data_IF_494533476660
#
_entry.id   IF_494533476660
#
_cell.length_a   1.000
_cell.length_b   1.000
_cell.length_c   1.000
_cell.angle_alpha   90.00
_cell.angle_beta   90.00
_cell.angle_gamma   90.00
#
_symmetry.space_group_name_H-M   'P 1'
#
loop_
_entity.id
_entity.type
_entity.pdbx_description
1 polymer ?
#
# COMPACT_ATOMS: atom_id res chain seq x y z
N UNK A 1 -31.52 -3.13 -4.82
CA UNK A 1 -30.04 -2.32 -5.14
C UNK A 1 -29.24 -2.41 -3.94
N UNK A 2 -28.03 -3.19 -4.41
CA UNK A 2 -26.94 -2.90 -3.34
C UNK A 2 -26.44 -2.05 -3.43
N UNK A 3 -26.19 -1.29 -2.25
CA UNK A 3 -25.37 -0.23 -1.87
C UNK A 3 -23.99 -0.25 -1.93
N UNK A 4 -23.63 -0.58 -3.00
CA UNK A 4 -21.90 -0.64 -3.26
C UNK A 4 -21.17 0.49 -2.37
N UNK A 5 -20.35 -0.12 -1.44
CA UNK A 5 -19.59 0.38 -0.29
C UNK A 5 -18.34 1.28 -1.67
N UNK A 6 -18.55 2.31 -1.17
CA UNK A 6 -17.19 2.90 -1.86
C UNK A 6 -16.10 3.30 -0.76
N UNK A 7 -14.95 2.54 -0.97
CA UNK A 7 -13.60 2.19 -0.42
C UNK A 7 -12.99 3.56 -0.84
N UNK A 8 -12.62 4.04 0.10
CA UNK A 8 -11.39 5.25 -0.51
C UNK A 8 -9.86 4.75 0.25
N UNK A 9 -9.06 5.08 -0.33
CA UNK A 9 -7.43 4.34 -0.39
C UNK A 9 -6.49 5.73 -0.89
N UNK A 10 -5.85 6.34 -0.10
CA UNK A 10 -4.58 7.08 -0.34
C UNK A 10 -3.13 6.36 -0.20
N UNK A 11 -2.37 7.13 -1.39
CA UNK A 11 -1.00 6.25 -1.45
C UNK A 11 -0.44 6.98 -2.09
N UNK A 12 0.61 6.98 -1.09
CA UNK A 12 1.84 8.30 -0.58
C UNK A 12 3.06 7.34 -0.14
N UNK A 13 4.14 8.21 -1.28
CA UNK A 13 5.87 8.20 -1.32
C UNK A 13 6.13 8.79 -0.38
N UNK A 14 6.14 8.95 1.20
CA UNK A 14 6.62 9.56 2.20
C UNK A 14 8.62 9.91 2.05
N UNK A 15 9.45 9.28 0.86
CA UNK A 15 10.91 9.69 1.43
C UNK A 15 11.58 9.58 3.01
N UNK A 16 11.59 8.40 3.38
CA UNK A 16 11.95 7.96 4.35
C UNK A 16 11.10 9.04 5.83
N UNK A 17 10.78 8.47 6.73
CA UNK A 17 9.82 9.09 7.91
C UNK A 17 10.44 8.80 9.29
N UNK A 18 12.35 8.40 9.07
CA UNK A 18 12.96 8.50 10.76
C UNK A 18 12.78 9.59 11.83
N UNK A 19 12.58 10.69 11.33
CA UNK A 19 12.59 12.13 11.87
C UNK A 19 11.09 12.10 12.19
N UNK A 20 11.26 12.41 13.49
CA UNK A 20 10.15 12.50 14.66
C UNK A 20 9.01 13.49 14.35
N UNK A 21 9.71 14.62 13.59
CA UNK A 21 8.69 15.63 13.16
C UNK A 21 7.90 15.42 11.94
N UNK A 22 8.81 14.54 10.91
CA UNK A 22 8.09 14.29 10.10
C UNK A 22 6.98 13.34 10.04
N UNK A 23 7.34 12.15 10.82
CA UNK A 23 6.07 11.26 11.39
C UNK A 23 5.47 12.23 11.91
N UNK A 24 5.25 12.76 12.64
CA UNK A 24 4.01 13.96 13.17
C UNK A 24 3.20 14.73 12.18
N UNK A 25 4.03 15.30 11.06
CA UNK A 25 3.34 16.12 10.22
C UNK A 25 2.71 15.45 9.13
N UNK A 26 3.04 13.94 9.33
CA UNK A 26 2.51 12.64 8.02
C UNK A 26 1.27 12.29 9.03
N UNK A 27 1.25 12.45 10.23
CA UNK A 27 0.24 11.38 10.99
C UNK A 27 -0.64 12.88 10.82
N UNK A 28 -0.77 14.04 11.15
CA UNK A 28 -1.61 15.17 11.02
C UNK A 28 -2.21 14.68 9.87
N UNK A 29 -1.49 15.15 8.62
CA UNK A 29 -1.90 15.04 7.28
C UNK A 29 -2.89 13.64 7.02
N UNK A 30 -2.29 12.56 7.03
CA UNK A 30 -3.49 11.34 7.09
C UNK A 30 -4.86 11.22 7.74
N UNK A 31 -4.47 11.72 9.30
CA UNK A 31 -5.71 11.99 9.70
C UNK A 31 -6.88 13.29 9.70
N UNK A 32 -6.22 14.23 8.82
CA UNK A 32 -6.98 15.42 7.63
C UNK A 32 -7.50 14.76 6.81
N UNK A 33 -7.32 13.65 6.16
CA UNK A 33 -7.74 13.29 4.26
C UNK A 33 -9.01 12.16 4.55
N UNK A 34 -9.26 11.89 5.84
CA UNK A 34 -10.28 11.34 6.22
C UNK A 34 -10.66 9.71 5.23
N UNK A 35 -9.79 9.08 5.19
CA UNK A 35 -9.79 7.86 3.80
C UNK A 35 -10.11 6.60 5.39
N UNK A 36 -10.42 5.61 4.13
CA UNK A 36 -10.37 4.50 4.78
C UNK A 36 -9.09 3.82 5.20
N UNK A 37 -8.22 3.72 4.25
CA UNK A 37 -7.03 3.40 4.35
C UNK A 37 -5.71 4.28 3.56
N UNK A 38 -4.59 4.14 4.24
CA UNK A 38 -3.54 4.78 3.54
C UNK A 38 -2.28 3.53 3.72
N UNK A 39 -2.02 3.66 2.08
CA UNK A 39 -1.00 3.12 1.54
C UNK A 39 0.77 3.52 1.28
N UNK A 40 1.28 3.57 2.44
CA UNK A 40 2.85 4.68 2.10
C UNK A 40 4.04 3.86 1.47
N UNK A 41 4.75 4.68 0.81
CA UNK A 41 6.09 4.04 0.73
C UNK A 41 7.11 4.50 0.47
N UNK A 42 8.40 3.94 0.43
CA UNK A 42 9.42 4.59 1.37
C UNK A 42 9.29 4.90 2.56
N UNK A 43 8.95 4.60 3.30
CA UNK A 43 9.01 3.99 4.95
C UNK A 43 10.59 4.87 5.76
N UNK A 44 11.24 3.71 5.31
CA UNK A 44 12.23 3.81 5.71
C UNK A 44 12.91 3.42 7.16
N UNK A 45 11.66 2.86 7.21
CA UNK A 45 11.41 2.43 9.15
C UNK A 45 12.96 1.32 9.96
N UNK A 46 13.46 1.59 10.51
CA UNK A 46 15.04 0.98 10.67
C UNK A 46 13.99 0.05 11.26
N UNK A 47 14.30 -1.45 11.48
CA UNK A 47 13.66 -2.70 12.81
C UNK A 47 13.92 -2.18 14.17
N UNK A 48 14.79 -1.58 14.38
CA UNK A 48 14.68 -1.34 15.77
C UNK A 48 14.10 -0.20 16.65
N UNK A 49 13.11 0.79 15.65
CA UNK A 49 12.55 1.39 15.62
C UNK A 49 11.30 1.33 16.05
N UNK A 50 10.84 0.93 17.28
CA UNK A 50 9.17 0.45 17.72
C UNK A 50 8.38 2.15 17.50
N UNK A 51 8.88 2.87 16.38
CA UNK A 51 8.00 4.14 16.07
C UNK A 51 7.19 3.94 15.38
N UNK A 52 6.12 3.16 15.58
CA UNK A 52 4.86 3.20 14.91
C UNK A 52 4.19 4.45 14.61
N UNK A 53 3.38 4.89 13.33
CA UNK A 53 2.82 6.21 12.99
C UNK A 53 1.35 5.96 14.29
N UNK A 54 1.79 6.60 15.15
CA UNK A 54 0.71 6.36 16.35
C UNK A 54 -0.63 7.70 15.81
N UNK A 55 -1.21 7.18 14.77
CA UNK A 55 -2.48 7.32 14.60
C UNK A 55 -4.19 7.20 15.37
N UNK A 56 -4.93 8.12 15.77
CA UNK A 56 -6.35 8.07 16.38
C UNK A 56 -6.90 7.50 15.24
N UNK A 57 -8.14 6.32 15.54
CA UNK A 57 -9.01 6.22 14.75
C UNK A 57 -8.17 5.27 13.62
N UNK A 58 -6.88 4.55 13.70
CA UNK A 58 -6.61 3.66 12.94
C UNK A 58 -5.87 2.28 13.46
N UNK A 59 -6.56 1.52 13.34
CA UNK A 59 -6.54 -0.50 13.84
C UNK A 59 -5.56 -1.20 13.51
N UNK A 60 -5.06 -1.12 11.91
CA UNK A 60 -4.65 -1.87 11.68
C UNK A 60 -3.50 -1.45 11.08
N UNK A 61 -1.75 -1.98 11.22
CA UNK A 61 -1.07 -1.53 10.75
C UNK A 61 -0.41 -2.76 9.93
N UNK A 62 -0.19 -2.89 8.98
CA UNK A 62 0.85 -3.98 8.23
C UNK A 62 1.85 -3.45 7.46
N UNK A 63 3.04 -3.62 8.07
CA UNK A 63 4.46 -3.13 7.69
C UNK A 63 5.43 -4.12 7.11
N UNK A 64 6.09 -3.61 6.20
CA UNK A 64 7.12 -4.63 5.54
C UNK A 64 8.34 -3.43 5.84
N UNK A 65 9.24 -3.92 6.48
CA UNK A 65 11.20 -2.89 6.53
C UNK A 65 11.59 -3.55 5.28
N UNK A 66 12.48 -3.27 4.90
CA UNK A 66 13.73 -2.78 3.91
C UNK A 66 14.69 -3.21 4.86
N UNK A 67 15.60 -4.02 4.17
CA UNK A 67 17.04 -3.70 4.50
C UNK A 67 17.74 -2.36 4.13
N UNK A 68 18.34 -2.22 5.37
CA UNK A 68 19.47 -1.12 5.14
C UNK A 68 18.90 0.34 4.55
N UNK A 69 17.84 0.69 5.93
CA UNK A 69 17.29 2.37 5.54
C UNK A 69 16.62 3.00 4.18
N UNK A 70 16.73 1.85 3.27
CA UNK A 70 16.16 2.20 1.90
C UNK A 70 14.71 1.26 1.63
N UNK A 71 13.84 1.79 0.99
CA UNK A 71 12.52 1.16 0.86
C UNK A 71 11.75 0.83 2.06
N UNK A 72 10.77 0.06 2.00
CA UNK A 72 9.59 0.27 3.15
C UNK A 72 8.38 0.63 3.07
N UNK A 73 7.35 -0.08 2.83
CA UNK A 73 6.03 -0.18 2.74
C UNK A 73 5.16 -0.41 3.65
N UNK A 74 4.35 0.02 4.03
CA UNK A 74 2.95 0.32 5.17
C UNK A 74 1.54 0.79 3.97
N UNK A 75 0.99 -0.07 5.06
CA UNK A 75 -0.89 -0.35 4.98
C UNK A 75 -1.35 0.07 6.39
N UNK A 76 -1.90 1.15 6.44
CA UNK A 76 -3.16 1.40 7.38
C UNK A 76 -4.46 1.07 6.87
N UNK A 77 -5.23 0.67 7.90
CA UNK A 77 -6.56 0.51 7.97
C UNK A 77 -7.10 1.31 9.29
N UNK A 78 -8.62 2.40 8.59
CA UNK A 78 -9.08 3.06 9.72
C UNK A 78 -10.50 2.39 10.41
N UNK A 79 -10.28 2.49 11.53
CA UNK A 79 -11.52 2.12 12.32
C UNK A 79 -13.00 2.18 11.50
N UNK A 80 -12.94 2.98 10.86
CA UNK A 80 -14.54 3.40 10.09
C UNK A 80 -14.49 2.02 8.86
N UNK A 81 -13.75 1.56 8.40
CA UNK A 81 -13.69 -0.14 7.75
C UNK A 81 -13.38 -1.62 8.40
N UNK A 82 -14.57 -1.71 8.49
CA UNK A 82 -14.26 -3.51 8.73
C UNK A 82 -13.86 -4.32 7.90
N UNK A 83 -12.68 -4.17 7.46
CA UNK A 83 -12.23 -5.19 7.40
C UNK A 83 -11.59 -6.52 7.54
N UNK A 84 -11.87 -7.93 6.99
CA UNK A 84 -11.32 -8.75 7.80
C UNK A 84 -10.08 -9.50 6.94
N UNK A 85 -9.40 -9.69 7.60
CA UNK A 85 -7.71 -9.85 6.89
C UNK A 85 -7.72 -11.16 7.06
N UNK A 86 -7.64 -11.86 5.82
CA UNK A 86 -7.34 -12.96 5.53
C UNK A 86 -6.08 -14.02 6.19
N UNK A 87 -5.35 -13.29 5.20
CA UNK A 87 -3.87 -13.60 4.87
C UNK A 87 -2.94 -12.27 4.28
N UNK A 88 -1.60 -12.14 4.98
CA UNK A 88 -0.98 -11.14 4.62
C UNK A 88 0.10 -11.72 3.68
N UNK A 89 0.83 -11.28 2.72
CA UNK A 89 2.02 -11.78 2.31
C UNK A 89 3.23 -10.35 2.29
N UNK A 90 4.19 -10.40 2.62
CA UNK A 90 5.05 -9.23 2.44
C UNK A 90 6.85 -9.77 1.68
N UNK A 91 7.18 -9.24 1.71
CA UNK A 91 9.02 -9.22 1.06
C UNK A 91 9.47 -8.25 2.26
N UNK A 92 10.64 -8.11 1.41
CA UNK A 92 11.80 -7.43 2.45
C UNK A 92 11.52 -5.57 2.03
N UNK A 93 10.64 -5.28 1.86
CA UNK A 93 9.97 -3.90 1.96
C UNK A 93 9.93 -3.15 0.67
N UNK A 94 9.27 -3.75 -0.18
CA UNK A 94 8.83 -3.78 -1.53
C UNK A 94 7.62 -4.00 -1.90
N UNK A 95 7.14 -4.95 -1.26
CA UNK A 95 5.33 -4.86 -1.27
C UNK A 95 4.74 -5.52 0.00
N UNK A 96 3.63 -5.28 -0.22
CA UNK A 96 2.24 -5.77 1.01
C UNK A 96 1.41 -6.10 0.27
N UNK A 97 1.14 -7.49 0.25
CA UNK A 97 -0.11 -7.74 -0.40
C UNK A 97 -1.22 -8.52 0.61
N UNK A 98 -2.01 -7.76 0.92
CA UNK A 98 -3.73 -8.32 2.03
C UNK A 98 -4.61 -8.57 1.15
N UNK A 99 -4.91 -9.72 1.41
CA UNK A 99 -6.19 -10.98 0.90
C UNK A 99 -7.16 -10.82 2.21
N UNK A 100 -8.49 -10.32 2.17
CA UNK A 100 -9.07 -10.02 2.85
C UNK A 100 -10.78 -9.88 1.94
N UNK A 101 -11.86 -9.17 3.06
CA UNK A 101 -13.34 -9.02 2.65
C UNK A 101 -13.22 -8.17 3.05
N UNK A 102 -14.60 -7.28 2.34
CA UNK A 102 -15.45 -5.87 3.00
C UNK A 102 -16.42 -6.26 2.25
N UNK A 103 -17.45 -6.94 3.14
CA UNK A 103 -18.77 -7.78 2.08
C UNK A 103 -18.57 -8.95 0.32
N UNK A 104 -17.16 -8.47 -0.26
CA UNK A 104 -16.83 -9.01 -0.60
C UNK A 104 -15.38 -9.18 -1.07
N UNK A 105 -14.90 -10.60 -1.24
CA UNK A 105 -13.19 -11.18 -1.39
C UNK A 105 -12.36 -9.82 -2.04
N UNK A 106 -11.13 -9.27 -1.38
CA UNK A 106 -10.51 -7.81 -1.96
C UNK A 106 -9.10 -8.34 -1.99
N UNK A 107 -8.31 -8.53 -2.87
CA UNK A 107 -7.26 -8.24 -2.38
C UNK A 107 -6.24 -6.80 -3.01
N UNK A 108 -5.47 -6.43 -1.81
CA UNK A 108 -4.99 -4.77 -2.13
C UNK A 108 -3.03 -5.38 -2.16
N UNK A 109 -2.90 -4.64 -2.58
CA UNK A 109 -1.17 -4.83 -2.83
C UNK A 109 -0.62 -3.46 -3.32
N UNK A 110 0.04 -2.69 -1.79
CA UNK A 110 1.18 -1.88 -1.80
C UNK A 110 2.29 -2.24 -2.05
N UNK A 111 2.85 -1.14 -3.21
CA UNK A 111 4.67 -1.62 -3.86
C UNK A 111 5.20 -0.52 -3.89
N UNK A 112 6.55 -0.75 -3.64
CA UNK A 112 7.67 0.01 -3.89
C UNK A 112 8.38 -0.64 -5.16
N UNK A 113 8.80 -0.30 -6.18
CA UNK A 113 9.23 -1.00 -7.05
C UNK A 113 10.78 -0.17 -7.09
N UNK A 114 12.04 -0.91 -6.93
CA UNK A 114 13.38 -0.16 -7.02
C UNK A 114 12.80 0.23 -8.75
N UNK A 115 14.30 1.46 -8.46
CA UNK A 115 14.27 2.63 -9.95
C UNK A 115 14.98 1.07 -10.80
N UNK A 116 15.68 0.72 -10.49
CA UNK A 116 16.88 -0.73 -11.32
C UNK A 116 16.26 -1.57 -11.76
N UNK A 117 15.37 -2.23 -12.74
CA UNK A 117 14.79 -3.85 -12.96
C UNK A 117 13.47 -3.59 -12.64
N UNK A 118 13.28 -2.16 -12.51
CA UNK A 118 11.39 -2.30 -12.16
C UNK A 118 10.45 -3.17 -12.93
N UNK A 119 10.42 -3.41 -14.26
CA UNK A 119 9.84 -3.71 -15.24
C UNK A 119 9.79 -5.55 -15.08
N UNK A 120 10.78 -6.05 -14.79
CA UNK A 120 11.10 -7.13 -14.81
C UNK A 120 10.56 -7.60 -13.16
N UNK A 121 10.71 -6.84 -12.33
CA UNK A 121 10.41 -6.91 -10.90
C UNK A 121 8.93 -6.88 -10.71
N UNK A 122 7.94 -5.89 -12.10
CA UNK A 122 6.62 -5.64 -11.46
C UNK A 122 6.37 -7.06 -12.52
N UNK A 123 6.83 -7.46 -13.65
CA UNK A 123 6.48 -8.55 -14.72
C UNK A 123 6.48 -10.50 -13.53
N UNK A 124 7.46 -10.03 -12.66
CA UNK A 124 7.68 -10.98 -11.46
C UNK A 124 6.45 -11.21 -10.63
N UNK A 125 6.49 -10.07 -9.78
CA UNK A 125 5.30 -10.16 -9.20
C UNK A 125 4.09 -10.23 -9.49
N UNK A 126 4.01 -9.77 -10.59
CA UNK A 126 2.47 -10.03 -11.51
C UNK A 126 2.06 -11.23 -11.75
N UNK A 127 3.22 -12.05 -11.80
CA UNK A 127 3.06 -13.21 -12.23
C UNK A 127 2.80 -14.54 -11.41
N UNK A 128 3.69 -13.73 -9.95
CA UNK A 128 3.73 -14.92 -9.16
C UNK A 128 1.99 -14.34 -7.83
N UNK A 129 1.59 -13.57 -8.63
CA UNK A 129 0.52 -13.47 -8.18
C UNK A 129 -1.39 -13.95 -8.26
N UNK A 130 -0.76 -14.95 -9.42
CA UNK A 130 -1.92 -15.52 -9.91
C UNK A 130 -2.39 -16.36 -9.31
N UNK A 131 -4.04 -16.06 -8.76
CA UNK A 131 -4.93 -16.76 -8.45
C UNK A 131 -6.03 -15.93 -8.40
N UNK A 132 -7.01 -16.59 -7.77
CA UNK A 132 -8.81 -16.62 -8.00
C UNK A 132 -9.51 -15.34 -7.40
N UNK A 133 -8.74 -14.21 -6.80
CA UNK A 133 -9.24 -13.14 -6.25
C UNK A 133 -9.52 -12.42 -7.25
N UNK A 134 -10.61 -12.16 -8.33
CA UNK A 134 -11.00 -11.18 -8.76
C UNK A 134 -11.01 -9.45 -8.61
N UNK A 135 -11.03 -9.52 -7.40
CA UNK A 135 -11.37 -8.01 -6.76
C UNK A 135 -9.82 -7.65 -6.19
N UNK A 136 -8.89 -7.25 -7.52
CA UNK A 136 -7.56 -6.86 -6.73
C UNK A 136 -7.37 -5.45 -7.73
N UNK A 137 -6.62 -4.84 -6.64
CA UNK A 137 -6.63 -3.25 -6.10
C UNK A 137 -4.48 -3.59 -6.03
N UNK A 138 -3.65 -2.77 -6.92
CA UNK A 138 -2.27 -3.01 -6.66
C UNK A 138 -2.31 -1.03 -6.85
N UNK A 139 -1.23 -0.48 -5.75
CA UNK A 139 -1.26 1.47 -5.96
C UNK A 139 0.30 0.73 -5.17
N UNK A 140 0.94 2.25 -5.72
CA UNK A 140 2.13 2.47 -5.01
C UNK A 140 2.94 3.05 -5.80
N UNK A 141 4.17 3.19 -5.58
CA UNK A 141 5.14 3.80 -6.48
C UNK A 141 5.69 2.14 -7.10
N UNK A 142 6.01 2.68 -8.38
CA UNK A 142 5.89 1.84 -9.58
C UNK A 142 7.57 2.03 -10.38
N UNK A 143 8.06 3.20 -10.29
CA UNK A 143 9.26 3.49 -10.66
C UNK A 143 9.15 3.94 -12.77
N UNK A 144 8.32 3.26 -13.09
CA UNK A 144 8.70 3.08 -14.53
C UNK A 144 6.72 3.23 -15.22
N UNK A 145 7.13 3.95 -16.43
CA UNK A 145 5.89 4.03 -16.98
C UNK A 145 4.63 2.72 -17.25
N UNK A 146 3.58 2.82 -16.94
CA UNK A 146 2.72 0.97 -16.17
C UNK A 146 1.85 1.54 -17.79
N UNK A 147 1.95 1.94 -18.85
CA UNK A 147 1.44 2.01 -19.95
C UNK A 147 1.35 0.99 -20.55
N UNK A 148 2.08 0.13 -20.51
CA UNK A 148 1.87 -1.47 -21.87
C UNK A 148 1.65 -2.87 -21.23
N UNK A 149 0.93 -2.12 -20.19
CA UNK A 149 1.00 -3.31 -19.41
C UNK A 149 -0.71 -3.47 -19.21
N UNK A 150 -1.85 -2.70 -19.47
CA UNK A 150 -3.05 -2.56 -19.35
C UNK A 150 -3.96 -3.66 -20.28
N UNK A 151 -3.16 -4.37 -21.60
CA UNK A 151 -4.15 -4.81 -22.34
C UNK A 151 -5.23 -6.02 -22.21
N UNK A 152 -4.85 -6.62 -20.97
CA UNK A 152 -5.26 -8.23 -21.01
C UNK A 152 -6.14 -8.02 -19.77
N UNK A 153 -6.61 -7.30 -18.67
CA UNK A 153 -7.40 -7.00 -17.68
C UNK A 153 -8.05 -5.76 -17.52
N UNK A 154 -9.12 -5.62 -17.54
CA UNK A 154 -9.44 -4.78 -16.77
C UNK A 154 -9.43 -4.30 -15.24
N UNK A 155 -8.28 -4.01 -15.26
CA UNK A 155 -7.81 -3.23 -13.70
C UNK A 155 -7.53 -2.05 -14.32
N UNK A 156 -8.77 -1.05 -12.95
CA UNK A 156 -8.38 0.52 -12.85
C UNK A 156 -7.25 0.41 -11.54
N UNK A 157 -6.27 0.88 -12.71
CA UNK A 157 -4.69 1.66 -11.99
C UNK A 157 -5.34 3.12 -12.17
N UNK A 158 -5.12 3.24 -10.54
CA UNK A 158 -5.35 4.90 -10.05
C UNK A 158 -3.82 5.59 -10.31
N UNK A 159 -3.77 6.61 -11.06
CA UNK A 159 -2.51 7.18 -11.40
C UNK A 159 -2.48 8.15 -9.94
N UNK A 160 -1.73 8.52 -9.87
CA UNK A 160 -1.39 9.63 -9.12
C UNK A 160 -0.98 10.99 -9.90
N UNK A 161 -1.91 12.18 -9.47
CA UNK A 161 -1.67 13.22 -9.82
C UNK A 161 -0.57 13.69 -8.70
N UNK A 162 0.45 14.23 -9.39
CA UNK A 162 1.40 15.29 -8.63
C UNK A 162 0.47 16.40 -8.27
N UNK A 163 0.66 17.41 -7.01
CA UNK A 163 0.99 18.69 -7.09
C UNK A 163 1.72 19.73 -7.53
#
# INVERSE_FOLDING_TARGET
MAIGTCISIITLNVNGSNASTKRHKLAEWIQKQNQYMCCLQETHFRPRTTYRLKLREWKKTVLANGNQKKAGVEILTSVKIDIKINTVTKDKGHYIMINGSIQEDIRIINVYVPNIGAPQYIKQMLTDMKGEISNTIILGNFNTCVYQWTDHAERKVIKKHKP
#
